data_IF_968924285340
#
_entry.id   IF_968924285340
#
_cell.length_a   1.000
_cell.length_b   1.000
_cell.length_c   1.000
_cell.angle_alpha   90.00
_cell.angle_beta   90.00
_cell.angle_gamma   90.00
#
_symmetry.space_group_name_H-M   'P 1'
#
loop_
_entity.id
_entity.type
_entity.pdbx_description
1 polymer ?
#
# COMPACT_ATOMS: atom_id res chain seq x y z
N UNK A 1 22.19 8.92 -6.02
CA UNK A 1 21.27 7.86 -5.80
C UNK A 1 21.27 7.46 -4.37
N UNK A 2 19.96 7.89 -3.82
CA UNK A 2 19.01 7.60 -2.77
C UNK A 2 18.82 6.03 -2.63
N UNK A 3 18.92 5.42 -3.38
CA UNK A 3 18.04 4.18 -3.63
C UNK A 3 18.67 3.28 -2.76
N UNK A 4 20.23 3.12 -2.60
CA UNK A 4 20.51 2.44 -1.86
C UNK A 4 21.03 1.74 -0.44
N UNK A 5 20.33 2.89 0.13
CA UNK A 5 20.79 3.22 1.49
C UNK A 5 19.64 2.95 2.89
N UNK A 6 18.81 2.23 2.03
CA UNK A 6 17.32 1.53 2.81
C UNK A 6 17.43 0.23 2.42
N UNK A 7 18.20 -0.50 1.88
CA UNK A 7 17.55 -2.22 2.19
C UNK A 7 18.33 -3.24 3.16
N UNK A 8 19.21 -2.46 3.87
CA UNK A 8 19.73 -2.94 5.07
C UNK A 8 19.04 -3.58 6.27
N UNK A 9 17.85 -2.61 6.35
CA UNK A 9 16.86 -3.05 7.76
C UNK A 9 15.45 -3.36 7.83
N UNK A 10 14.93 -3.89 6.75
CA UNK A 10 13.63 -3.38 6.23
C UNK A 10 13.33 -5.15 5.48
N UNK A 11 12.81 -6.02 6.76
CA UNK A 11 12.56 -7.28 6.04
C UNK A 11 11.80 -7.66 5.17
N UNK A 12 11.80 -7.95 3.64
CA UNK A 12 11.00 -8.02 2.29
C UNK A 12 9.86 -8.90 3.00
N UNK A 13 10.22 -9.66 4.30
CA UNK A 13 9.19 -10.49 4.65
C UNK A 13 7.95 -9.53 4.90
N UNK A 14 7.89 -8.04 5.61
CA UNK A 14 7.18 -7.41 6.46
C UNK A 14 5.83 -6.92 5.22
N UNK A 15 5.00 -7.01 5.92
CA UNK A 15 3.90 -6.77 5.17
C UNK A 15 3.50 -5.73 4.35
N UNK A 16 4.70 -4.70 4.83
CA UNK A 16 4.56 -3.30 4.09
C UNK A 16 4.68 -3.59 2.63
N UNK A 17 5.91 -4.29 2.53
CA UNK A 17 6.17 -4.64 0.73
C UNK A 17 4.74 -6.05 -0.17
N UNK A 18 4.23 -6.10 0.83
CA UNK A 18 3.32 -6.95 0.18
C UNK A 18 1.62 -5.79 -0.57
N UNK A 19 1.76 -6.08 -1.86
CA UNK A 19 1.03 -5.05 -2.46
C UNK A 19 -0.75 -5.46 -2.16
N UNK A 20 -1.23 -6.91 -1.80
CA UNK A 20 -2.18 -7.69 -1.39
C UNK A 20 -2.40 -6.92 -0.08
N UNK A 21 -1.69 -6.22 1.04
CA UNK A 21 -1.77 -6.19 2.30
C UNK A 21 -2.09 -4.58 2.20
N UNK A 22 -1.81 -4.30 1.71
CA UNK A 22 -2.19 -2.52 1.11
C UNK A 22 -3.63 -2.52 0.46
N UNK A 23 -3.93 -3.45 -0.60
CA UNK A 23 -5.36 -3.47 -1.12
C UNK A 23 -6.40 -4.13 -0.41
N UNK A 24 -6.25 -5.03 0.59
CA UNK A 24 -7.02 -5.26 1.51
C UNK A 24 -7.30 -4.23 2.44
N UNK A 25 -6.39 -3.51 2.79
CA UNK A 25 -6.56 -1.84 3.96
C UNK A 25 -7.27 -1.47 3.09
N UNK A 26 -7.09 -0.92 1.55
CA UNK A 26 -7.56 0.21 0.65
C UNK A 26 -9.44 -0.51 0.75
N UNK A 27 -9.75 -1.64 0.71
CA UNK A 27 -10.81 -2.09 0.47
C UNK A 27 -11.70 -2.16 1.47
N UNK A 28 -11.50 -2.62 2.80
CA UNK A 28 -12.11 -2.55 3.96
C UNK A 28 -12.66 -1.15 4.45
N UNK A 29 -11.40 -0.07 4.11
CA UNK A 29 -11.82 1.50 4.11
C UNK A 29 -12.69 2.16 3.34
N UNK A 30 -12.80 1.24 2.27
CA UNK A 30 -13.86 1.55 1.79
C UNK A 30 -15.47 0.91 1.97
N UNK A 31 -15.18 -0.32 2.63
CA UNK A 31 -16.18 -0.50 3.04
C UNK A 31 -16.99 -0.02 4.57
N UNK A 32 -15.86 0.86 4.93
CA UNK A 32 -16.61 1.54 6.47
C UNK A 32 -16.56 2.93 5.93
N UNK A 33 -16.17 3.52 4.75
CA UNK A 33 -16.47 4.54 3.84
C UNK A 33 -18.18 4.27 3.37
N UNK A 34 -18.50 3.50 2.99
CA UNK A 34 -20.08 2.98 2.46
C UNK A 34 -20.97 2.92 3.85
N UNK A 35 -21.03 2.10 5.12
CA UNK A 35 -21.64 2.22 5.80
C UNK A 35 -21.43 3.42 6.21
N UNK A 36 -21.09 5.03 6.41
CA UNK A 36 -21.21 6.30 6.46
C UNK A 36 -22.31 6.78 5.39
N UNK A 37 -22.76 7.31 6.43
CA UNK A 37 -23.65 8.72 5.67
C UNK A 37 -22.74 9.63 4.94
N UNK A 38 -23.34 10.30 3.87
CA UNK A 38 -22.52 11.08 3.26
C UNK A 38 -21.87 12.51 4.31
N UNK A 39 -20.88 12.72 3.84
CA UNK A 39 -19.86 13.54 4.30
C UNK A 39 -18.55 13.65 4.63
N UNK A 40 -18.18 14.80 5.60
CA UNK A 40 -17.21 14.88 5.62
C UNK A 40 -15.96 13.44 6.21
N UNK A 41 -16.63 12.85 6.89
CA UNK A 41 -16.01 11.35 7.32
C UNK A 41 -15.97 10.44 6.43
N UNK A 42 -16.63 10.14 6.08
CA UNK A 42 -16.66 9.47 4.57
C UNK A 42 -15.49 10.01 3.35
N UNK A 43 -15.74 10.92 3.13
CA UNK A 43 -14.79 11.43 2.26
C UNK A 43 -13.22 11.55 2.48
N UNK A 44 -13.42 11.29 3.86
CA UNK A 44 -11.58 10.99 4.87
C UNK A 44 -11.26 9.28 4.15
N UNK A 45 -12.28 9.26 4.81
CA UNK A 45 -11.86 7.65 4.65
C UNK A 45 -11.57 6.84 3.16
N UNK A 46 -12.54 7.34 2.17
CA UNK A 46 -12.20 7.48 0.53
C UNK A 46 -11.03 7.87 0.07
N UNK A 47 -10.00 9.19 0.78
CA UNK A 47 -8.86 9.39 0.31
C UNK A 47 -7.91 8.88 0.95
N UNK A 48 -8.32 7.94 2.59
CA UNK A 48 -7.40 7.12 3.17
C UNK A 48 -6.95 5.62 2.22
N UNK A 49 -8.14 5.52 1.56
CA UNK A 49 -8.50 4.49 0.66
C UNK A 49 -7.55 4.28 -0.35
N UNK A 50 -7.41 5.41 -0.93
CA UNK A 50 -6.68 5.91 -2.28
C UNK A 50 -5.21 5.43 -2.41
N UNK A 51 -4.74 6.65 -0.66
CA UNK A 51 -3.79 6.47 -0.11
C UNK A 51 -3.31 5.08 -0.04
N UNK A 52 -3.87 4.09 0.37
CA UNK A 52 -3.68 2.66 0.54
C UNK A 52 -3.37 1.85 -1.08
N UNK A 53 -4.40 2.54 -2.26
CA UNK A 53 -3.99 2.29 -3.57
C UNK A 53 -2.34 2.37 -4.01
N UNK A 54 -1.86 3.78 -3.41
CA UNK A 54 -0.76 4.02 -4.47
C UNK A 54 0.49 3.14 -3.39
N UNK A 55 0.53 2.71 -2.04
CA UNK A 55 0.88 1.78 -1.54
C UNK A 55 0.82 0.52 -2.06
N UNK A 56 -0.24 0.41 -2.37
CA UNK A 56 0.14 -1.23 -3.30
C UNK A 56 0.44 -1.19 -4.86
N UNK A 57 0.52 -0.71 -5.40
CA UNK A 57 1.31 -0.19 -6.26
C UNK A 57 2.79 -0.11 -5.87
N UNK A 58 3.20 0.96 -5.04
CA UNK A 58 4.60 0.85 -4.64
C UNK A 58 5.54 0.27 -4.44
N UNK A 59 4.69 -1.19 -3.64
CA UNK A 59 5.07 -2.62 -3.23
C UNK A 59 5.03 -3.27 -4.36
N UNK A 60 4.34 -3.31 -5.31
CA UNK A 60 4.33 -3.91 -6.56
C UNK A 60 5.45 -4.01 -7.26
N UNK A 61 6.00 -2.44 -7.54
CA UNK A 61 7.05 -2.00 -8.15
C UNK A 61 8.35 -2.43 -7.26
N UNK A 62 8.39 -2.64 -5.92
CA UNK A 62 9.34 -3.33 -5.63
C UNK A 62 9.55 -4.44 -5.40
N UNK A 63 8.51 -5.15 -5.69
CA UNK A 63 8.87 -6.95 -5.86
C UNK A 63 9.11 -6.96 -7.20
N UNK A 64 8.64 -6.65 -8.19
CA UNK A 64 9.01 -6.59 -9.70
C UNK A 64 10.67 -6.25 -9.69
N UNK A 65 11.04 -4.99 -8.95
CA UNK A 65 12.38 -4.73 -9.35
C UNK A 65 13.36 -6.03 -8.58
N UNK A 66 12.98 -6.32 -7.21
CA UNK A 66 13.33 -7.82 -6.37
C UNK A 66 13.66 -9.29 -7.62
N UNK A 67 13.09 -9.39 -8.33
CA UNK A 67 12.75 -10.48 -9.08
C UNK A 67 14.07 -10.26 -10.50
N UNK A 68 13.94 -8.89 -10.47
CA UNK A 68 14.87 -8.73 -11.65
C UNK A 68 16.72 -8.77 -11.05
N UNK A 69 16.88 -8.56 -9.88
CA UNK A 69 17.76 -8.90 -9.68
C UNK A 69 18.49 -10.36 -8.83
N UNK A 70 17.64 -11.17 -8.65
CA UNK A 70 17.49 -12.59 -7.97
C UNK A 70 17.67 -13.63 -9.53
N UNK A 71 17.71 -12.74 -10.91
CA UNK A 71 17.48 -13.28 -12.09
C UNK A 71 19.47 -13.52 -13.24
#
# INVERSE_FOLDING_TARGET
>A
MICELHALGMNAKSKLYQPEHWRGRAEATRKKAEALADGRAKDRLLKIAVEYDKLARRAHMWQMHKDEDDT
#
